data_IF_793606657770
#
_entry.id   IF_793606657770
#
_cell.length_a   1.000
_cell.length_b   1.000
_cell.length_c   1.000
_cell.angle_alpha   90.00
_cell.angle_beta   90.00
_cell.angle_gamma   90.00
#
_symmetry.space_group_name_H-M   'P 1'
#
loop_
_entity.id
_entity.type
_entity.pdbx_description
1 polymer ?
#
# COMPACT_ATOMS: atom_id res chain seq x y z
N UNK A 1 29.49 -10.43 1.98
CA UNK A 1 27.79 -10.28 2.21
C UNK A 1 27.15 -9.59 1.29
N UNK A 2 26.03 -9.87 1.06
CA UNK A 2 24.92 -9.48 0.39
C UNK A 2 24.76 -8.75 0.80
N UNK A 3 23.99 -7.05 0.25
CA UNK A 3 23.68 -6.00 0.59
C UNK A 3 21.84 -6.34 1.06
N UNK A 4 21.66 -6.07 2.32
CA UNK A 4 20.53 -6.28 3.10
C UNK A 4 19.82 -5.23 2.08
N UNK A 5 19.48 -4.85 0.70
CA UNK A 5 18.60 -4.26 0.31
C UNK A 5 17.19 -3.64 1.19
N UNK A 6 17.99 -2.89 2.40
CA UNK A 6 16.76 -2.15 3.21
C UNK A 6 16.41 -0.96 2.58
N UNK A 7 15.28 -1.53 1.62
CA UNK A 7 14.35 -0.76 0.87
C UNK A 7 13.76 0.15 1.71
N UNK A 8 13.56 1.49 1.78
CA UNK A 8 13.29 2.56 2.20
C UNK A 8 11.68 1.85 2.67
N UNK A 9 11.50 1.88 4.25
CA UNK A 9 10.49 1.40 4.54
C UNK A 9 9.28 2.92 4.00
N UNK A 10 8.55 2.10 3.39
CA UNK A 10 7.32 3.13 2.67
C UNK A 10 6.93 3.70 4.28
N UNK A 11 7.08 4.99 4.35
CA UNK A 11 6.40 6.05 5.46
C UNK A 11 4.79 5.85 5.04
N UNK A 12 3.91 5.45 5.94
CA UNK A 12 2.49 5.48 5.74
C UNK A 12 1.89 6.24 6.78
N UNK A 13 1.64 7.76 6.43
CA UNK A 13 1.09 8.37 7.16
C UNK A 13 -0.19 8.00 7.92
N UNK A 14 0.13 8.04 9.45
CA UNK A 14 -1.20 7.94 10.18
C UNK A 14 -2.18 8.59 9.77
N UNK A 15 -3.60 8.54 9.82
CA UNK A 15 -4.79 9.51 8.76
C UNK A 15 -5.59 9.71 10.56
N UNK A 16 -5.91 11.22 10.72
CA UNK A 16 -6.22 12.03 11.80
C UNK A 16 -7.36 11.45 11.94
N UNK A 17 -7.86 10.64 13.04
CA UNK A 17 -8.74 9.94 13.75
C UNK A 17 -8.56 8.35 13.60
N UNK A 18 -8.03 7.78 12.98
CA UNK A 18 -7.53 6.48 12.75
C UNK A 18 -7.20 5.33 13.63
N UNK A 19 -7.71 4.61 14.28
CA UNK A 19 -7.69 3.74 15.36
C UNK A 19 -6.08 3.13 14.81
N UNK A 20 -5.09 2.50 16.00
CA UNK A 20 -4.01 1.57 15.40
C UNK A 20 -4.48 0.72 14.48
N UNK A 21 -5.27 -0.57 15.36
CA UNK A 21 -5.80 -1.09 14.06
C UNK A 21 -6.20 -1.27 12.69
N UNK A 22 -6.49 0.27 12.34
CA UNK A 22 -6.91 0.54 11.35
C UNK A 22 -5.68 0.51 10.60
N UNK A 23 -4.82 1.55 11.38
CA UNK A 23 -3.44 1.69 10.46
C UNK A 23 -2.56 0.79 10.26
N UNK A 24 -2.71 -0.45 10.72
CA UNK A 24 -2.08 -1.53 10.99
C UNK A 24 -2.65 -2.34 9.85
N UNK A 25 -3.81 -2.10 9.25
CA UNK A 25 -4.54 -3.09 8.50
C UNK A 25 -4.38 -2.24 7.20
N UNK A 26 -4.40 -1.02 7.06
CA UNK A 26 -4.18 -0.30 5.81
C UNK A 26 -2.50 -0.39 5.18
N UNK A 27 -1.65 -0.19 6.17
CA UNK A 27 0.21 -0.36 6.37
C UNK A 27 0.33 -2.06 5.84
N UNK A 28 -0.11 -3.25 6.45
CA UNK A 28 -0.34 -4.46 5.67
C UNK A 28 -0.65 -5.03 4.45
N UNK A 29 -1.71 -3.92 4.00
CA UNK A 29 -2.70 -3.90 2.74
C UNK A 29 -1.58 -2.84 1.81
N UNK A 30 -1.33 -1.86 2.22
CA UNK A 30 0.00 -1.17 1.16
C UNK A 30 1.49 -2.43 0.96
N UNK A 31 1.58 -2.77 2.19
CA UNK A 31 3.18 -3.24 1.69
C UNK A 31 3.02 -4.95 0.95
N UNK A 32 1.66 -5.40 1.52
CA UNK A 32 1.02 -6.47 0.19
C UNK A 32 1.33 -5.93 -0.91
N UNK A 33 0.29 -4.89 -1.71
CA UNK A 33 0.49 -3.96 -2.58
C UNK A 33 1.85 -3.86 -3.49
N UNK A 34 3.00 -3.24 -2.65
CA UNK A 34 4.17 -2.56 -2.76
C UNK A 34 5.08 -4.09 -3.35
N UNK A 35 5.40 -5.08 -2.16
CA UNK A 35 5.77 -6.61 -2.58
C UNK A 35 4.88 -7.35 -4.30
N UNK A 36 3.82 -7.02 -4.08
CA UNK A 36 3.15 -7.70 -5.31
C UNK A 36 4.07 -6.74 -6.54
N UNK A 37 4.20 -5.51 -6.52
CA UNK A 37 4.45 -4.82 -7.62
C UNK A 37 6.08 -5.53 -7.98
N UNK A 38 6.99 -5.60 -6.90
CA UNK A 38 8.53 -5.72 -6.28
C UNK A 38 8.72 -7.04 -7.50
N UNK A 39 7.65 -8.60 -6.58
CA UNK A 39 7.51 -9.13 -7.58
C UNK A 39 7.34 -10.15 -8.49
N UNK A 40 6.57 -8.52 -9.59
CA UNK A 40 6.00 -8.48 -10.89
C UNK A 40 5.67 -9.71 -10.61
N UNK A 41 4.35 -9.72 -9.82
CA UNK A 41 2.98 -10.37 -9.36
C UNK A 41 1.78 -10.28 -10.38
N UNK A 42 1.81 -8.95 -10.45
CA UNK A 42 0.57 -8.01 -10.71
C UNK A 42 0.92 -8.31 -12.49
N UNK A 43 -0.10 -8.68 -13.65
CA UNK A 43 -0.19 -8.78 -14.89
C UNK A 43 -0.37 -6.70 -15.20
N UNK A 44 -0.23 -6.18 -16.40
CA UNK A 44 -0.71 -4.79 -16.75
C UNK A 44 -1.82 -4.15 -16.29
N UNK A 45 -3.47 -4.78 -16.55
CA UNK A 45 -4.13 -4.26 -15.60
C UNK A 45 -4.34 -4.99 -14.86
N UNK A 46 -4.02 -5.72 -14.05
CA UNK A 46 -3.59 -5.40 -12.36
C UNK A 46 -3.05 -4.51 -11.60
N UNK A 47 -1.68 -4.34 -11.96
CA UNK A 47 -1.03 -3.15 -11.93
C UNK A 47 -1.56 -1.58 -11.71
N UNK A 48 -2.89 -1.23 -12.90
CA UNK A 48 -3.07 -0.86 -12.86
C UNK A 48 -4.42 0.02 -11.79
N UNK A 49 -5.17 -1.51 -11.41
CA UNK A 49 -6.10 -1.30 -10.23
C UNK A 49 -4.98 -1.10 -8.85
N UNK A 50 -4.18 -1.62 -9.03
CA UNK A 50 -3.40 -1.72 -7.67
C UNK A 50 -2.49 -1.10 -7.44
N UNK A 51 -2.64 0.34 -8.65
CA UNK A 51 -1.93 1.86 -8.64
C UNK A 51 -3.08 2.43 -8.34
N UNK A 52 -4.67 2.25 -8.41
CA UNK A 52 -5.55 2.87 -8.13
C UNK A 52 -5.88 3.05 -6.48
N UNK A 53 -6.12 1.81 -6.15
CA UNK A 53 -6.10 1.02 -4.89
C UNK A 53 -5.04 1.45 -3.93
N UNK A 54 -3.85 1.63 -4.36
CA UNK A 54 -2.54 2.35 -3.65
C UNK A 54 -2.58 3.37 -3.11
N UNK A 55 -3.35 4.19 -4.52
CA UNK A 55 -3.14 5.69 -4.13
C UNK A 55 -4.66 6.35 -3.15
N UNK A 56 -5.20 5.11 -3.58
CA UNK A 56 -6.64 5.57 -2.15
C UNK A 56 -6.39 5.17 -0.90
N UNK A 57 -5.95 4.44 -0.66
CA UNK A 57 -4.84 3.54 0.74
C UNK A 57 -4.24 4.70 1.05
N UNK A 58 -3.16 5.61 0.71
CA UNK A 58 -2.55 6.70 0.34
C UNK A 58 -3.21 7.88 1.46
N UNK A 59 -4.06 7.95 0.86
CA UNK A 59 -5.27 9.67 0.95
C UNK A 59 -5.83 9.00 2.28
N UNK A 60 -6.15 8.00 2.73
CA UNK A 60 -6.72 7.63 3.88
C UNK A 60 -8.32 7.58 3.48
N UNK A 61 -9.07 7.79 1.98
CA UNK A 61 -10.05 7.67 1.53
C UNK A 61 -10.56 6.66 1.81
N UNK A 62 -11.56 6.05 2.70
CA UNK A 62 -12.04 4.06 1.70
C UNK A 62 -12.16 4.25 0.44
N UNK A 63 -11.78 3.16 0.27
CA UNK A 63 -11.81 2.67 -1.11
C UNK A 63 -13.09 2.30 -1.72
N UNK A 64 -14.44 2.59 -0.88
CA UNK A 64 -15.71 2.99 -0.92
C UNK A 64 -16.18 4.17 -1.70
N UNK A 65 -15.90 5.45 -1.03
CA UNK A 65 -16.33 6.48 -1.49
C UNK A 65 -15.81 7.18 -2.75
N UNK A 66 -15.46 6.64 -3.56
CA UNK A 66 -15.08 6.94 -5.17
C UNK A 66 -15.82 6.58 -5.70
N UNK A 67 -17.38 6.64 -5.32
CA UNK A 67 -18.53 6.22 -6.30
C UNK A 67 -19.34 6.96 -6.07
#
# INVERSE_FOLDING_TARGET
MPAIYSWVRYKVPQVAGETEEAYEQRRAEIDAIIEGFRWNRFSAEESDAMEKRLQALKSGVPVGELA
#
